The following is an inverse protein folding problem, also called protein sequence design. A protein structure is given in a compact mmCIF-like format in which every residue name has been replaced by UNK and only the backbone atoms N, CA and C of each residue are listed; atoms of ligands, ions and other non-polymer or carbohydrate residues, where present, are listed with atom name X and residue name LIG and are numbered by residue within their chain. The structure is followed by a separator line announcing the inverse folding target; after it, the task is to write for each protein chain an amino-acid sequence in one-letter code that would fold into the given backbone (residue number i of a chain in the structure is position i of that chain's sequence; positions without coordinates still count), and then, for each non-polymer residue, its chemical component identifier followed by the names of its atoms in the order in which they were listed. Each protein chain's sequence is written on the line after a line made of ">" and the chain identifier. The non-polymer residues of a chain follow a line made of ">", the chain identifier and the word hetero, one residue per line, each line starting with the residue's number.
data_IF_475868266092
#
_entry.id   IF_475868266092
#
_cell.length_a   1.000
_cell.length_b   1.000
_cell.length_c   1.000
_cell.angle_alpha   90.00
_cell.angle_beta   90.00
_cell.angle_gamma   90.00
#
_symmetry.space_group_name_H-M   'P 1'
#
loop_
_entity.id
_entity.type
_entity.pdbx_description
1 polymer ?
#
# COMPACT_ATOMS: atom_id res chain seq x y z
N UNK A 1 43.26 -34.90 25.35
CA UNK A 1 42.46 -34.91 24.00
C UNK A 1 41.56 -34.35 24.19
N UNK A 2 41.38 -33.59 23.20
CA UNK A 2 40.57 -32.21 22.92
C UNK A 2 39.33 -32.76 22.20
N UNK A 3 37.86 -32.19 22.82
CA UNK A 3 36.84 -32.42 22.30
C UNK A 3 36.08 -31.61 21.15
N UNK A 4 36.00 -32.46 20.18
CA UNK A 4 35.75 -31.05 18.78
C UNK A 4 34.48 -31.40 19.12
N UNK A 5 33.94 -30.28 19.01
CA UNK A 5 32.13 -30.08 19.13
C UNK A 5 31.99 -29.79 17.91
N UNK A 6 31.65 -30.52 16.79
CA UNK A 6 31.24 -30.60 15.74
C UNK A 6 29.18 -30.16 15.05
N UNK A 7 29.06 -28.74 16.08
CA UNK A 7 27.70 -28.31 15.44
C UNK A 7 27.42 -28.57 14.00
N UNK A 8 26.29 -29.08 14.17
CA UNK A 8 25.76 -29.28 12.44
C UNK A 8 25.39 -27.96 11.81
N UNK A 9 26.34 -27.12 11.33
CA UNK A 9 25.95 -25.92 10.23
C UNK A 9 24.65 -26.77 8.94
N UNK A 10 23.92 -26.27 9.60
CA UNK A 10 22.40 -26.55 8.57
C UNK A 10 22.84 -25.60 7.40
N UNK A 11 23.64 -25.29 6.53
CA UNK A 11 23.63 -24.78 5.58
C UNK A 11 21.91 -25.04 4.68
N UNK A 12 21.43 -23.95 4.97
CA UNK A 12 19.88 -23.82 4.40
C UNK A 12 20.63 -23.14 3.24
N UNK A 13 19.85 -24.07 1.83
CA UNK A 13 19.98 -24.35 0.47
C UNK A 13 19.20 -23.51 -0.36
N UNK A 14 17.89 -23.32 0.49
CA UNK A 14 16.67 -23.03 -0.38
C UNK A 14 16.83 -21.78 -1.27
N UNK A 15 15.74 -21.37 -1.91
CA UNK A 15 15.59 -20.10 -2.81
C UNK A 15 15.27 -19.11 -1.79
N UNK A 16 15.56 -18.04 -1.59
CA UNK A 16 14.96 -17.04 -1.30
C UNK A 16 13.35 -17.07 -1.17
N UNK A 17 12.48 -17.08 -0.28
CA UNK A 17 10.47 -16.62 -0.42
C UNK A 17 10.46 -15.44 -0.78
N UNK A 18 9.82 -15.35 -1.98
CA UNK A 18 9.24 -13.86 -2.05
C UNK A 18 7.82 -14.53 -2.31
N UNK A 19 6.63 -13.45 -1.63
CA UNK A 19 5.05 -13.58 -1.24
C UNK A 19 4.86 -12.36 -1.98
N UNK A 20 4.77 -12.41 -3.38
CA UNK A 20 3.77 -10.89 -3.74
C UNK A 20 2.53 -11.16 -3.62
N UNK A 21 2.15 -9.73 -2.47
CA UNK A 21 0.89 -8.88 -2.39
C UNK A 21 0.43 -8.03 -3.61
N UNK A 22 -0.47 -7.90 -3.98
CA UNK A 22 -0.80 -7.30 -4.65
C UNK A 22 -1.30 -5.37 -4.31
N UNK A 23 -1.23 -4.75 -5.00
CA UNK A 23 -1.07 -3.28 -4.54
C UNK A 23 -2.71 -2.94 -4.42
N UNK A 24 -3.09 -1.65 -3.29
CA UNK A 24 -4.12 -1.24 -3.15
C UNK A 24 -4.08 -0.25 -3.95
N UNK A 25 -5.67 0.26 -4.25
CA UNK A 25 -5.79 1.27 -5.02
C UNK A 25 -6.70 2.60 -5.16
N UNK A 26 -6.19 3.42 -5.29
CA UNK A 26 -6.84 4.89 -5.20
C UNK A 26 -8.28 4.58 -5.48
N UNK A 27 -9.25 5.37 -4.62
CA UNK A 27 -10.64 5.27 -5.26
C UNK A 27 -10.66 5.81 -6.90
N UNK A 28 -12.03 5.17 -8.20
CA UNK A 28 -12.30 5.44 -8.77
C UNK A 28 -13.82 6.04 -9.06
N UNK A 29 -14.01 6.77 -9.90
CA UNK A 29 -15.54 6.88 -10.37
C UNK A 29 -15.44 7.50 -11.65
N UNK A 30 -16.67 6.70 -12.29
CA UNK A 30 -17.51 6.79 -13.40
C UNK A 30 -18.16 8.04 -13.73
N UNK A 31 -17.87 8.63 -13.15
CA UNK A 31 -18.26 10.46 -14.07
C UNK A 31 -17.33 11.22 -13.94
N UNK A 32 -17.97 12.32 -14.91
CA UNK A 32 -17.21 13.27 -15.17
C UNK A 32 -17.86 14.23 -14.15
N UNK A 33 -18.92 14.49 -13.49
CA UNK A 33 -19.70 15.24 -12.84
C UNK A 33 -18.33 15.59 -11.38
N UNK A 34 -17.80 14.37 -10.87
CA UNK A 34 -17.20 14.19 -10.24
C UNK A 34 -15.60 14.53 -10.03
N UNK A 35 -14.75 15.23 -9.03
CA UNK A 35 -13.75 15.71 -9.50
C UNK A 35 -13.02 15.34 -8.10
N UNK A 36 -11.86 14.35 -8.06
CA UNK A 36 -11.32 14.69 -6.79
C UNK A 36 -10.38 15.62 -6.46
N UNK A 37 -10.32 16.42 -5.52
CA UNK A 37 -9.72 17.37 -4.77
C UNK A 37 -8.68 17.09 -3.93
N UNK A 38 -8.13 16.06 -3.54
CA UNK A 38 -7.01 15.28 -2.60
C UNK A 38 -7.63 14.35 -1.76
N UNK A 39 -6.27 13.59 -1.54
CA UNK A 39 -6.68 12.23 -0.59
C UNK A 39 -5.53 12.69 0.44
N UNK A 40 -6.09 12.08 2.01
CA UNK A 40 -4.64 11.86 2.64
C UNK A 40 -4.59 10.28 2.93
N UNK A 41 -3.85 9.81 2.48
CA UNK A 41 -3.61 8.41 2.97
C UNK A 41 -2.50 7.68 3.79
N UNK A 42 -3.05 7.14 4.65
CA UNK A 42 -2.50 6.61 6.07
C UNK A 42 -2.70 5.28 5.91
N UNK A 43 -1.37 4.76 5.84
CA UNK A 43 -0.79 3.60 5.84
C UNK A 43 -0.23 2.70 7.53
N UNK A 44 -0.53 1.88 8.01
CA UNK A 44 -0.19 1.62 9.53
C UNK A 44 0.50 0.20 9.43
N UNK A 45 1.23 -0.73 9.21
CA UNK A 45 1.99 -1.98 8.78
C UNK A 45 2.34 -2.20 10.14
N UNK A 46 1.79 -3.47 10.42
CA UNK A 46 2.44 -4.53 11.70
C UNK A 46 2.74 -5.98 11.16
N UNK A 47 1.76 -6.83 11.30
CA UNK A 47 1.54 -7.86 10.64
C UNK A 47 0.16 -7.93 10.05
N UNK A 48 -0.44 -6.84 9.36
CA UNK A 48 -1.33 -6.40 8.55
C UNK A 48 -1.30 -5.20 8.53
N UNK A 49 -1.69 -4.32 7.49
CA UNK A 49 -1.84 -3.16 7.18
C UNK A 49 -2.90 -2.63 7.14
N UNK A 50 -3.23 -1.59 8.02
CA UNK A 50 -4.52 -0.97 8.37
C UNK A 50 -4.42 -0.02 7.45
N UNK A 51 -5.04 0.58 6.46
CA UNK A 51 -4.97 1.45 5.20
C UNK A 51 -6.47 2.53 5.58
N UNK A 52 -6.51 3.55 5.54
CA UNK A 52 -7.70 4.49 6.00
C UNK A 52 -6.97 6.12 5.09
N UNK A 53 -7.95 6.00 4.09
CA UNK A 53 -7.68 6.86 3.16
C UNK A 53 -9.00 7.93 2.88
N UNK A 54 -8.21 9.61 3.15
CA UNK A 54 -9.40 10.26 3.29
C UNK A 54 -9.36 11.05 1.96
N UNK A 55 -10.95 11.59 1.19
CA UNK A 55 -11.23 11.81 -0.02
C UNK A 55 -11.87 12.66 0.16
N UNK A 56 -11.08 14.15 -0.26
CA UNK A 56 -12.04 15.56 -0.85
C UNK A 56 -12.62 15.20 -2.10
N UNK A 57 -13.94 15.19 -2.93
CA UNK A 57 -14.27 14.68 -3.66
C UNK A 57 -15.42 16.45 -3.74
N UNK A 58 -15.23 16.65 -4.88
CA UNK A 58 -16.16 17.70 -5.31
C UNK A 58 -16.85 17.28 -6.79
N UNK A 59 -18.42 17.68 -6.19
CA UNK A 59 -19.53 17.47 -7.07
C UNK A 59 -20.03 17.99 -7.53
N UNK A 60 -20.08 18.36 -9.06
CA UNK A 60 -20.96 19.30 -9.92
C UNK A 60 -22.30 19.84 -10.17
N UNK A 61 -23.33 18.19 -9.29
CA UNK A 61 -24.40 18.35 -9.56
C UNK A 61 -24.43 17.22 -8.69
N UNK A 62 -25.87 17.20 -7.73
CA UNK A 62 -26.31 16.62 -7.16
C UNK A 62 -26.59 14.99 -7.68
N UNK A 63 -26.42 14.00 -7.09
CA UNK A 63 -26.81 12.55 -7.38
C UNK A 63 -26.45 11.39 -7.06
N UNK A 64 -26.83 10.38 -7.16
CA UNK A 64 -25.90 9.12 -7.12
C UNK A 64 -24.81 8.88 -8.06
N UNK A 65 -23.85 8.77 -7.73
CA UNK A 65 -22.57 8.59 -8.31
C UNK A 65 -21.99 6.89 -8.19
N UNK A 66 -21.18 6.16 -9.10
CA UNK A 66 -20.75 5.25 -8.73
C UNK A 66 -19.38 5.12 -8.69
N UNK A 67 -18.81 4.50 -7.57
CA UNK A 67 -17.07 4.48 -7.18
C UNK A 67 -17.36 2.85 -7.39
N UNK A 68 -15.73 2.64 -8.03
CA UNK A 68 -15.02 1.69 -7.61
C UNK A 68 -13.61 1.51 -7.06
N UNK A 69 -13.53 0.52 -6.11
CA UNK A 69 -12.15 0.48 -5.14
C UNK A 69 -11.55 -0.94 -5.57
N UNK A 70 -10.13 -0.53 -6.37
CA UNK A 70 -9.26 -1.73 -6.27
C UNK A 70 -8.70 -2.55 -5.93
N UNK A 71 -8.82 -3.85 -4.98
CA UNK A 71 -8.11 -4.33 -4.12
C UNK A 71 -7.11 -5.60 -4.15
N UNK A 72 -6.28 -5.81 -3.63
CA UNK A 72 -5.27 -6.70 -4.34
C UNK A 72 -6.54 -8.47 -3.91
N UNK A 73 -7.49 -8.65 -3.06
CA UNK A 73 -7.19 -9.75 -2.12
C UNK A 73 -9.58 -9.43 -2.05
N UNK A 74 -10.04 -10.46 -1.55
CA UNK A 74 -10.91 -10.28 -0.66
C UNK A 74 -11.42 -9.09 0.46
N UNK A 75 -11.71 -8.62 0.32
CA UNK A 75 -11.60 -7.73 1.76
C UNK A 75 -12.97 -6.82 1.98
N UNK A 76 -12.93 -6.36 3.08
CA UNK A 76 -14.43 -5.66 3.86
C UNK A 76 -14.15 -4.20 3.73
N UNK A 77 -14.77 -3.42 2.66
CA UNK A 77 -14.47 -1.94 3.17
C UNK A 77 -15.20 -1.93 4.01
N UNK A 78 -15.05 -0.35 4.82
CA UNK A 78 -15.90 0.45 5.73
C UNK A 78 -15.82 1.63 4.80
N UNK A 79 -16.99 2.58 4.00
CA UNK A 79 -16.91 3.82 3.93
C UNK A 79 -17.76 4.72 4.61
N UNK A 80 -17.10 5.40 4.95
CA UNK A 80 -18.02 6.80 6.04
C UNK A 80 -17.72 8.16 5.08
N UNK A 81 -19.45 7.93 5.41
CA UNK A 81 -19.69 9.43 4.64
C UNK A 81 -20.56 10.42 5.64
N UNK A 82 -20.09 11.15 6.64
CA UNK A 82 -20.20 11.86 7.43
C UNK A 82 -20.70 11.03 8.42
N UNK A 83 -22.02 10.72 8.90
CA UNK A 83 -22.49 9.44 10.19
C UNK A 83 -22.68 7.93 9.40
N UNK A 84 -22.88 8.08 8.06
CA UNK A 84 -23.31 7.06 7.34
C UNK A 84 -22.07 5.84 7.33
N UNK A 85 -22.25 5.11 7.63
CA UNK A 85 -21.28 3.81 7.40
C UNK A 85 -21.92 2.82 6.19
N UNK A 86 -20.88 2.73 4.98
CA UNK A 86 -21.71 1.59 4.50
C UNK A 86 -20.57 0.44 4.02
N UNK A 87 -20.57 -1.00 4.39
CA UNK A 87 -20.36 -2.23 3.96
C UNK A 87 -20.12 -2.79 2.82
N UNK A 88 -19.42 -3.11 2.04
CA UNK A 88 -18.81 -3.56 1.03
C UNK A 88 -17.67 -4.36 0.61
N UNK A 89 -17.97 -5.59 0.29
CA UNK A 89 -17.39 -6.86 0.72
C UNK A 89 -16.90 -6.84 -1.14
N UNK A 90 -15.32 -6.83 -1.57
CA UNK A 90 -14.99 -6.89 -2.26
C UNK A 90 -15.07 -8.45 -3.59
N UNK A 91 -15.47 -7.88 -4.61
CA UNK A 91 -15.41 -9.46 -5.56
C UNK A 91 -14.47 -9.40 -6.81
N UNK A 92 -13.73 -10.73 -6.79
CA UNK A 92 -13.11 -11.14 -8.40
C UNK A 92 -14.20 -10.21 -9.54
N UNK A 93 -13.35 -9.45 -10.39
CA UNK A 93 -14.11 -8.63 -11.57
C UNK A 93 -13.44 -9.24 -12.55
N UNK A 94 -13.92 -10.22 -13.71
CA UNK A 94 -13.60 -10.69 -14.79
C UNK A 94 -13.95 -9.51 -15.70
N UNK A 95 -14.72 -9.33 -15.81
CA UNK A 95 -15.73 -8.77 -16.97
C UNK A 95 -15.47 -7.29 -17.03
N UNK A 96 -14.85 -6.50 -16.90
CA UNK A 96 -14.67 -5.10 -17.32
C UNK A 96 -12.91 -4.72 -18.22
N UNK A 97 -13.04 -5.04 -18.53
CA UNK A 97 -11.90 -4.71 -19.74
C UNK A 97 -10.69 -3.36 -19.51
N UNK A 98 -11.48 -2.30 -18.71
CA UNK A 98 -11.27 -1.07 -18.00
C UNK A 98 -10.07 -1.50 -16.60
N UNK A 99 -10.73 -2.72 -16.15
CA UNK A 99 -9.98 -3.38 -14.90
C UNK A 99 -8.77 -4.15 -15.08
N UNK A 100 -8.20 -4.61 -16.76
CA UNK A 100 -7.66 -5.32 -17.19
C UNK A 100 -6.12 -5.13 -16.81
N UNK A 101 -6.13 -3.84 -16.49
CA UNK A 101 -4.89 -2.98 -16.90
C UNK A 101 -3.98 -3.14 -15.43
N UNK A 102 -5.47 -3.38 -14.07
CA UNK A 102 -4.71 -3.38 -12.95
C UNK A 102 -4.28 -5.26 -12.87
N UNK A 103 -4.32 -5.98 -13.46
CA UNK A 103 -3.89 -7.58 -13.55
C UNK A 103 -2.18 -7.28 -13.92
N UNK A 104 -1.78 -6.40 -15.08
CA UNK A 104 -0.30 -6.35 -15.77
C UNK A 104 0.15 -5.00 -15.40
N UNK A 105 0.82 -4.76 -14.26
CA UNK A 105 1.65 -3.75 -13.61
C UNK A 105 3.03 -4.01 -14.05
N UNK A 106 3.27 -3.93 -15.13
CA UNK A 106 4.60 -4.10 -15.27
C UNK A 106 5.70 -3.04 -15.09
N UNK A 107 6.47 -3.60 -14.24
CA UNK A 107 7.62 -2.73 -13.33
C UNK A 107 8.21 -3.94 -12.74
N UNK A 108 9.67 -3.74 -13.43
CA UNK A 108 11.28 -4.46 -13.08
C UNK A 108 10.83 -5.79 -13.41
N UNK A 109 9.91 -6.43 -13.66
CA UNK A 109 9.80 -7.95 -13.92
C UNK A 109 8.30 -7.99 -14.35
N UNK A 110 7.98 -8.97 -15.38
CA UNK A 110 6.26 -9.79 -15.09
C UNK A 110 6.06 -10.23 -13.89
N UNK A 111 5.61 -9.19 -13.01
CA UNK A 111 4.67 -9.27 -11.72
C UNK A 111 3.23 -9.73 -12.24
N UNK A 112 2.86 -11.31 -12.21
CA UNK A 112 1.33 -11.26 -12.86
C UNK A 112 0.84 -11.65 -11.05
N UNK A 113 -0.45 -10.13 -10.93
CA UNK A 113 -0.90 -10.82 -9.78
C UNK A 113 -1.78 -11.65 -9.79
N UNK A 114 -2.69 -12.24 -8.99
CA UNK A 114 -4.40 -12.68 -8.84
C UNK A 114 -5.08 -11.90 -9.12
N UNK A 115 -6.24 -12.41 -9.65
CA UNK A 115 -7.44 -11.55 -9.88
C UNK A 115 -7.57 -10.79 -9.08
N UNK A 116 -7.70 -9.30 -9.66
CA UNK A 116 -7.83 -8.48 -8.65
C UNK A 116 -9.48 -8.42 -8.19
N UNK A 117 -9.74 -7.69 -6.68
CA UNK A 117 -11.05 -7.78 -6.44
C UNK A 117 -11.45 -6.18 -6.78
N UNK A 118 -12.66 -6.29 -6.74
CA UNK A 118 -13.45 -5.12 -6.78
C UNK A 118 -14.56 -4.80 -5.87
N UNK A 119 -14.58 -3.61 -4.82
CA UNK A 119 -15.52 -3.12 -4.20
C UNK A 119 -16.35 -1.91 -5.15
N UNK A 120 -18.03 -1.76 -5.35
CA UNK A 120 -18.14 -1.18 -6.24
C UNK A 120 -19.63 -0.68 -5.08
N UNK A 121 -19.41 0.74 -5.32
CA UNK A 121 -20.54 1.29 -4.15
C UNK A 121 -21.27 2.52 -4.77
N UNK A 122 -22.58 2.64 -4.68
CA UNK A 122 -22.98 4.23 -5.04
C UNK A 122 -23.25 5.19 -3.68
N UNK A 123 -22.46 6.26 -4.14
CA UNK A 123 -22.20 7.63 -3.12
C UNK A 123 -23.59 8.30 -3.61
N UNK A 124 -24.32 9.31 -2.75
CA UNK A 124 -25.23 9.99 -2.68
C UNK A 124 -24.37 11.18 -2.17
N UNK A 125 -23.89 12.11 -3.55
CA UNK A 125 -23.24 13.29 -3.52
C UNK A 125 -24.33 14.52 -3.42
N UNK A 126 -24.25 15.50 -2.47
CA UNK A 126 -24.54 16.68 -2.49
C UNK A 126 -23.54 18.13 -4.02
N UNK A 127 -24.14 18.83 -4.06
CA UNK A 127 -23.54 19.53 -4.72
C UNK A 127 -22.53 20.47 -4.25
N UNK A 128 -21.25 20.41 -4.50
CA UNK A 128 -20.52 20.81 -3.97
C UNK A 128 -18.92 19.85 -3.05
N UNK A 129 -18.47 20.59 -2.29
CA UNK A 129 -17.05 19.52 -1.73
C UNK A 129 -17.49 18.72 -0.60
N UNK A 130 -17.01 17.18 -0.50
CA UNK A 130 -17.38 16.43 0.38
C UNK A 130 -16.43 15.29 0.85
N UNK A 131 -16.33 15.10 2.06
CA UNK A 131 -14.87 14.23 2.54
C UNK A 131 -15.74 13.05 2.50
N UNK A 132 -14.60 11.51 1.83
CA UNK A 132 -15.21 10.15 2.51
C UNK A 132 -14.40 9.45 2.69
N UNK A 133 -14.46 9.06 3.78
CA UNK A 133 -13.62 8.11 4.51
C UNK A 133 -13.65 6.82 3.75
N UNK A 134 -12.43 6.12 3.13
CA UNK A 134 -12.36 4.89 3.19
C UNK A 134 -11.24 3.90 4.06
N UNK A 135 -12.01 2.80 5.12
CA UNK A 135 -11.15 2.12 5.63
C UNK A 135 -10.81 0.73 5.12
N UNK A 136 -9.73 -0.07 5.12
CA UNK A 136 -9.68 -1.31 5.19
C UNK A 136 -8.51 -2.28 5.48
N UNK A 137 -8.27 -3.61 5.72
CA UNK A 137 -7.01 -4.14 6.20
C UNK A 137 -6.84 -4.77 4.95
N UNK A 138 -5.16 -5.02 4.93
CA UNK A 138 -4.80 -6.13 3.75
C UNK A 138 -3.35 -7.29 4.44
N UNK A 139 -3.26 -7.97 4.16
CA UNK A 139 -1.81 -8.29 4.13
C UNK A 139 -0.84 -8.13 3.71
N UNK A 140 0.39 -7.43 4.22
CA UNK A 140 1.86 -6.72 3.03
C UNK A 140 2.52 -8.19 2.76
N UNK A 141 2.82 -8.06 1.39
CA UNK A 141 4.12 -8.69 0.81
C UNK A 141 5.12 -9.19 1.62
N UNK A 142 6.02 -9.96 0.98
CA UNK A 142 7.45 -10.44 1.85
C UNK A 142 8.21 -10.86 1.20
N UNK A 143 9.09 -9.87 1.00
CA UNK A 143 10.76 -10.71 0.85
C UNK A 143 11.48 -10.95 2.18
N UNK A 144 12.16 -12.13 1.44
CA UNK A 144 13.56 -13.27 2.34
C UNK A 144 14.64 -12.38 1.95
N UNK A 145 15.65 -12.02 2.37
CA UNK A 145 17.10 -11.63 2.36
C UNK A 145 17.94 -12.33 3.15
N UNK A 146 19.23 -12.24 2.88
CA UNK A 146 20.53 -12.76 3.69
C UNK A 146 20.47 -14.13 3.67
N UNK A 147 20.28 -14.75 2.57
CA UNK A 147 20.66 -16.35 2.14
C UNK A 147 21.45 -16.78 1.16
N UNK A 148 22.38 -17.73 1.45
CA UNK A 148 23.72 -17.95 0.52
C UNK A 148 24.62 -19.33 1.16
N UNK A 149 25.49 -19.38 0.70
CA UNK A 149 26.58 -20.34 0.93
C UNK A 149 27.92 -19.63 1.66
N UNK A 150 27.78 -18.49 2.21
CA UNK A 150 28.56 -18.02 3.06
C UNK A 150 27.77 -16.93 4.29
N UNK A 151 26.22 -17.13 4.13
CA UNK A 151 25.51 -16.41 5.12
C UNK A 151 25.58 -16.96 6.02
N UNK A 152 26.44 -16.83 7.27
CA UNK A 152 25.67 -17.44 8.53
C UNK A 152 25.56 -16.37 9.47
N UNK A 153 23.91 -16.66 9.06
CA UNK A 153 23.15 -15.57 10.12
C UNK A 153 21.62 -16.41 9.76
N UNK A 154 20.78 -15.85 10.40
CA UNK A 154 19.24 -15.79 10.17
C UNK A 154 19.14 -14.83 9.04
N UNK A 155 17.57 -15.69 8.41
CA UNK A 155 16.83 -14.80 7.57
C UNK A 155 16.30 -13.78 7.90
N UNK A 156 17.12 -12.82 6.71
CA UNK A 156 16.46 -11.34 6.83
C UNK A 156 14.81 -10.97 5.85
N UNK A 157 14.13 -10.74 6.92
CA UNK A 157 11.93 -10.76 6.12
C UNK A 157 12.20 -8.90 5.95
N UNK A 158 11.57 -8.56 5.14
CA UNK A 158 10.68 -7.13 4.31
C UNK A 158 9.71 -7.20 4.02
N UNK A 159 8.58 -6.75 4.68
CA UNK A 159 7.43 -6.46 4.53
C UNK A 159 7.18 -5.49 3.41
N UNK A 160 5.96 -5.62 2.51
CA UNK A 160 6.36 -4.73 1.20
C UNK A 160 4.94 -4.00 0.58
N UNK A 161 4.47 -3.00 0.91
CA UNK A 161 2.86 -2.60 0.11
C UNK A 161 2.94 -1.66 -0.65
N UNK A 162 2.46 -1.96 -1.90
CA UNK A 162 2.10 -1.00 -3.56
C UNK A 162 0.51 -0.96 -2.89
N UNK A 163 0.74 0.76 -3.66
CA UNK A 163 -0.36 1.50 -3.37
C UNK A 163 -0.53 2.56 -4.97
N UNK A 164 -1.20 2.13 -5.93
CA UNK A 164 -1.74 2.23 -7.12
C UNK A 164 -2.37 3.76 -6.77
N UNK A 165 -2.19 4.48 -7.52
CA UNK A 165 -2.32 6.05 -8.14
C UNK A 165 -2.75 6.72 -9.04
N UNK A 166 -2.32 5.72 -9.87
CA UNK A 166 -2.34 6.13 -11.35
C UNK A 166 -3.71 6.47 -11.94
N UNK A 167 -4.94 5.28 -11.23
CA UNK A 167 -6.34 5.47 -11.83
C UNK A 167 -7.37 6.73 -11.43
N UNK A 168 -6.69 7.56 -10.28
CA UNK A 168 -6.87 9.22 -10.34
C UNK A 168 -6.29 9.95 -11.33
N UNK A 169 -5.38 9.88 -11.73
CA UNK A 169 -4.54 10.50 -12.67
C UNK A 169 -6.33 11.10 -13.88
N UNK A 170 -7.18 10.97 -14.11
CA UNK A 170 -8.11 10.61 -15.19
C UNK A 170 -9.31 11.31 -14.44
N UNK A 171 -9.29 11.43 -12.95
CA UNK A 171 -10.15 12.34 -12.86
C UNK A 171 -9.81 13.88 -11.17
N UNK A 172 -8.68 13.78 -11.13
CA UNK A 172 -8.29 14.67 -10.46
C UNK A 172 -8.33 16.32 -10.93
N UNK A 173 -8.64 17.09 -9.86
CA UNK A 173 -8.38 18.14 -10.33
C UNK A 173 -7.06 18.96 -10.38
N UNK A 174 -6.73 20.35 -11.45
CA UNK A 174 -5.53 20.85 -11.64
C UNK A 174 -4.85 21.36 -9.68
N UNK A 175 -5.86 21.61 -8.91
CA UNK A 175 -5.09 21.81 -7.76
C UNK A 175 -5.07 21.01 -6.63
N UNK A 176 -5.40 18.73 -7.16
CA UNK A 176 -5.27 18.15 -6.42
C UNK A 176 -4.02 18.31 -5.31
N UNK A 177 -4.50 17.77 -4.10
CA UNK A 177 -3.12 17.66 -3.10
C UNK A 177 -3.85 16.30 -2.45
N UNK A 178 -2.20 15.16 -2.65
CA UNK A 178 -1.94 14.05 -1.81
C UNK A 178 -1.29 14.51 -0.87
N UNK A 179 -1.41 13.57 0.46
CA UNK A 179 -0.70 13.37 1.78
C UNK A 179 -0.70 12.15 1.76
N UNK A 180 0.54 11.60 1.84
CA UNK A 180 1.05 10.21 2.23
C UNK A 180 2.00 10.08 3.44
N UNK A 181 0.79 9.01 4.23
CA UNK A 181 1.75 8.52 5.44
C UNK A 181 2.34 7.05 5.41
N UNK A 182 3.02 6.70 5.93
CA UNK A 182 3.41 5.30 5.97
C UNK A 182 3.74 4.88 7.64
N UNK A 183 3.46 4.01 8.47
CA UNK A 183 4.28 3.98 9.76
C UNK A 183 4.17 2.49 9.93
N UNK A 184 5.61 2.72 10.88
CA UNK A 184 5.55 1.04 11.38
C UNK A 184 5.81 1.48 13.01
N UNK A 185 5.62 0.55 13.95
CA UNK A 185 5.51 0.43 15.29
C UNK A 185 7.21 0.32 15.41
N UNK A 186 7.77 1.24 16.27
CA UNK A 186 9.01 0.92 16.27
C UNK A 186 9.83 0.05 17.55
N UNK A 187 10.89 -0.75 17.77
CA UNK A 187 11.22 -1.19 18.87
C UNK A 187 11.62 -0.24 20.43
N UNK A 188 10.95 -0.56 20.94
CA UNK A 188 11.64 0.00 22.33
C UNK A 188 12.39 -1.17 22.76
N UNK A 189 13.28 -1.42 22.74
CA UNK A 189 14.46 -2.48 23.59
C UNK A 189 15.24 -1.79 24.38
N UNK A 190 15.10 -2.35 25.82
CA UNK A 190 15.49 -1.28 27.02
C UNK A 190 16.96 -1.61 26.71
N UNK A 191 17.54 -1.07 26.26
CA UNK A 191 19.13 -0.62 25.89
C UNK A 191 19.64 -0.10 25.27
N UNK A 192 20.95 0.65 25.50
CA UNK A 192 21.38 2.13 25.61
C UNK A 192 21.58 2.16 23.65
N UNK A 193 21.16 1.25 22.69
CA UNK A 193 21.01 1.00 21.34
C UNK A 193 20.24 0.39 20.66
N UNK A 194 18.32 0.81 20.82
CA UNK A 194 17.88 0.98 20.10
C UNK A 194 17.98 0.71 18.49
N UNK A 195 17.76 -0.38 18.26
CA UNK A 195 17.66 -1.15 16.55
C UNK A 195 16.41 -0.47 16.08
N UNK A 196 16.37 0.91 15.21
CA UNK A 196 15.52 1.61 14.64
C UNK A 196 15.07 0.59 13.38
N UNK A 197 13.95 0.53 13.26
CA UNK A 197 13.13 -0.54 11.93
C UNK A 197 13.66 0.53 10.66
N UNK A 198 13.96 -0.39 9.70
CA UNK A 198 14.34 0.32 7.95
C UNK A 198 12.94 0.82 7.84
N UNK A 199 13.04 1.65 7.19
CA UNK A 199 11.23 1.85 6.70
C UNK A 199 11.64 3.05 5.10
N UNK A 200 11.44 2.65 4.52
CA UNK A 200 11.14 3.54 3.02
C UNK A 200 10.29 3.08 1.74
N UNK A 201 10.32 4.32 1.57
CA UNK A 201 9.18 4.23 0.37
C UNK A 201 9.62 5.47 -0.62
N UNK A 202 9.26 4.81 -2.23
CA UNK A 202 9.78 5.26 -3.43
C UNK A 202 8.53 5.16 -4.31
N UNK A 203 8.59 6.26 -5.35
CA UNK A 203 7.48 6.24 -6.20
C UNK A 203 8.14 5.34 -7.25
N UNK A 204 7.08 5.00 -7.98
CA UNK A 204 7.47 3.96 -9.43
C UNK A 204 6.77 4.83 -10.92
N UNK A 205 6.40 4.47 -11.44
CA UNK A 205 5.84 4.41 -13.35
C UNK A 205 5.29 3.30 -13.59
N UNK A 206 4.10 3.77 -13.87
CA UNK A 206 3.56 2.66 -14.62
C UNK A 206 4.16 2.10 -15.99
N UNK A 207 3.89 0.92 -16.12
CA UNK A 207 5.35 0.35 -17.24
C UNK A 207 6.54 1.16 -18.12
N UNK A 208 6.95 1.56 -16.54
CA UNK A 208 8.50 2.17 -16.66
C UNK A 208 9.57 1.13 -15.91
N UNK A 209 10.41 1.65 -16.05
CA UNK A 209 11.50 0.56 -15.25
C UNK A 209 12.35 1.96 -13.50
N UNK A 210 11.80 2.82 -13.79
CA UNK A 210 12.32 4.39 -13.25
C UNK A 210 11.62 4.14 -11.56
N UNK A 211 12.94 4.14 -10.67
CA UNK A 211 12.70 4.48 -9.34
C UNK A 211 12.85 5.94 -9.33
N UNK A 212 11.65 6.44 -8.70
CA UNK A 212 11.72 7.83 -8.36
C UNK A 212 12.19 8.39 -6.84
N UNK A 213 12.80 8.81 -6.58
CA UNK A 213 12.69 9.13 -5.09
C UNK A 213 11.87 10.18 -4.93
N UNK A 214 11.02 9.76 -3.67
CA UNK A 214 9.52 10.86 -3.61
C UNK A 214 9.95 12.17 -3.13
N UNK A 215 11.14 12.13 -2.92
CA UNK A 215 11.57 13.98 -1.88
C UNK A 215 11.08 13.91 -0.37
N UNK A 216 11.78 12.98 0.46
CA UNK A 216 11.37 12.86 1.66
C UNK A 216 10.93 14.14 2.05
N UNK A 217 9.65 14.28 2.42
CA UNK A 217 9.30 16.09 3.47
C UNK A 217 9.44 15.71 4.94
N UNK A 218 9.01 14.95 5.29
CA UNK A 218 9.47 14.28 6.95
C UNK A 218 9.24 13.03 7.45
N UNK A 219 10.31 12.75 7.88
CA UNK A 219 10.78 11.69 9.09
C UNK A 219 10.78 12.07 10.09
N UNK A 220 9.65 11.43 11.10
CA UNK A 220 9.69 11.67 12.43
C UNK A 220 8.79 10.10 13.38
N UNK A 221 9.15 10.36 14.58
CA UNK A 221 8.44 9.46 15.84
C UNK A 221 7.29 10.08 16.02
N UNK A 222 6.43 9.17 16.31
CA UNK A 222 5.09 9.65 17.03
C UNK A 222 4.27 8.41 17.85
N UNK A 223 4.04 8.45 18.90
CA UNK A 223 2.98 7.68 19.73
C UNK A 223 4.05 5.93 19.46
N UNK A 224 5.42 5.67 19.73
CA UNK A 224 6.09 4.55 19.37
C UNK A 224 5.82 4.12 18.04
N UNK A 225 6.07 4.81 17.05
CA UNK A 225 5.54 4.59 15.45
C UNK A 225 6.70 5.36 14.65
N UNK A 226 7.53 4.84 13.97
CA UNK A 226 8.55 5.35 13.21
C UNK A 226 7.07 5.50 11.80
N UNK A 227 7.37 7.55 11.05
CA UNK A 227 6.62 7.83 10.37
C UNK A 227 7.49 7.97 9.36
N UNK A 228 6.70 8.23 7.69
CA UNK A 228 7.39 8.69 7.00
C UNK A 228 6.11 9.52 6.03
N UNK A 229 6.60 10.81 5.73
CA UNK A 229 5.28 11.54 5.74
C UNK A 229 5.98 12.18 3.97
N UNK A 230 4.99 12.44 2.91
CA UNK A 230 4.94 13.14 1.52
C UNK A 230 4.34 13.71 1.38
N UNK A 231 4.51 14.75 0.41
CA UNK A 231 3.14 15.58 -0.03
C UNK A 231 3.28 15.26 -1.35
N UNK A 232 2.47 15.73 -1.87
CA UNK A 232 2.15 15.89 -3.85
C UNK A 232 1.38 16.66 -4.07
N UNK A 233 1.33 17.75 -4.86
CA UNK A 233 0.58 18.35 -5.81
C UNK A 233 0.01 17.52 -6.66
N UNK A 234 -0.49 17.82 -8.37
CA UNK A 234 -1.34 17.24 -9.30
C UNK A 234 0.08 16.23 -10.17
N UNK A 235 1.42 16.62 -9.68
CA UNK A 235 2.36 15.63 -10.34
C UNK A 235 2.77 14.94 -8.82
N UNK A 236 2.03 13.27 -8.93
CA UNK A 236 2.35 12.75 -8.15
C UNK A 236 2.76 11.24 -9.17
N UNK A 237 3.59 10.05 -8.26
CA UNK A 237 3.97 8.94 -8.82
C UNK A 237 2.75 8.21 -9.24
N UNK A 238 2.83 6.71 -9.49
CA UNK A 238 1.77 6.62 -10.82
C UNK A 238 1.48 5.13 -9.54
N UNK A 239 2.69 4.66 -8.58
CA UNK A 239 2.49 3.45 -7.43
C UNK A 239 3.86 4.24 -6.40
N UNK A 240 2.89 4.18 -5.27
CA UNK A 240 3.63 4.40 -4.40
C UNK A 240 4.03 2.56 -3.92
N UNK A 241 5.54 2.44 -3.37
CA UNK A 241 6.39 1.35 -3.10
C UNK A 241 6.99 1.47 -1.47
N UNK A 242 6.48 0.87 -0.35
CA UNK A 242 6.95 0.96 0.78
C UNK A 242 7.71 -0.60 0.97
N UNK A 243 8.83 -0.73 1.43
CA UNK A 243 9.52 -2.01 2.49
C UNK A 243 10.01 -1.28 3.32
N UNK A 244 9.50 -2.64 4.63
CA UNK A 244 10.08 -1.94 5.91
C UNK A 244 10.41 -3.04 6.38
N UNK A 245 11.39 -3.53 7.61
CA UNK A 245 11.93 -4.63 8.34
C UNK A 245 10.98 -5.52 8.68
N UNK A 246 10.93 -6.38 8.86
CA UNK A 246 10.41 -7.01 9.79
C UNK A 246 10.76 -7.74 10.47
N UNK A 247 9.93 -7.85 11.87
CA UNK A 247 10.61 -8.74 12.67
C UNK A 247 10.98 -10.30 13.00
N UNK A 248 9.69 -10.85 12.36
CA UNK A 248 9.30 -12.56 12.18
C UNK A 248 8.99 -12.18 10.76
N UNK A 249 8.76 -13.45 9.88
CA UNK A 249 8.51 -14.35 8.62
C UNK A 249 6.79 -13.91 9.18
N UNK A 250 6.31 -13.41 8.22
CA UNK A 250 4.85 -12.82 7.82
C UNK A 250 4.06 -14.07 7.36
N UNK A 251 4.84 -14.98 6.55
CA UNK A 251 4.52 -16.23 5.64
C UNK A 251 5.45 -17.53 6.37
N UNK A 252 4.79 -18.43 6.39
CA UNK A 252 5.89 -19.51 6.80
C UNK A 252 6.35 -20.65 5.99
#
# INVERSE_FOLDING_TARGET
>A
MAVTVTLPIKSNSRAPKAVKAPPGSILYAYSKNVKLLGEKLEITCENRCSIRANYKINSIQKGGYLFAFVLPESADLEIFQDQKVISVKSKPDLSRKELFDFRIVQYNWNKSYGLPHVAEFLLNLEEGIQEIEIRYQIRPGQNETGFGYLSFGDSDFWGIVEYDLWPAKEWVSENFQLTFEMSIPEERKFFIWGIHRKLTCFGLQKNGYKIKNLGLQESFYHSGKKVLRYQFGSKFPDILRCTYKLKEPLYR
#
